data_IF_994521298059
#
_entry.id   IF_994521298059
#
_cell.length_a   1.000
_cell.length_b   1.000
_cell.length_c   1.000
_cell.angle_alpha   90.00
_cell.angle_beta   90.00
_cell.angle_gamma   90.00
#
_symmetry.space_group_name_H-M   'P 1'
#
loop_
_entity.id
_entity.type
_entity.pdbx_description
1 polymer ?
#
# COMPACT_ATOMS: atom_id res chain seq x y z
N UNK A 1 18.69 0.35 -19.93
CA UNK A 1 17.94 0.01 -21.14
C UNK A 1 17.59 -1.72 -20.17
N UNK A 2 17.66 -1.82 -19.36
CA UNK A 2 17.29 -3.39 -18.42
C UNK A 2 16.78 -2.75 -17.37
N UNK A 3 16.99 -1.83 -16.71
CA UNK A 3 16.36 -1.39 -15.49
C UNK A 3 13.84 -1.50 -15.97
N UNK A 4 13.91 -1.44 -16.83
CA UNK A 4 12.56 -0.92 -17.20
C UNK A 4 12.03 -1.71 -17.75
N UNK A 5 12.88 -3.32 -17.84
CA UNK A 5 12.19 -4.60 -18.46
C UNK A 5 12.39 -5.03 -17.01
N UNK A 6 13.07 -5.13 -16.28
CA UNK A 6 13.28 -5.65 -14.59
C UNK A 6 11.98 -4.76 -13.82
N UNK A 7 11.97 -3.65 -13.77
CA UNK A 7 10.71 -3.00 -13.47
C UNK A 7 9.30 -3.45 -14.01
N UNK A 8 9.07 -3.83 -15.24
CA UNK A 8 7.96 -4.39 -15.63
C UNK A 8 7.73 -5.66 -15.76
N UNK A 9 8.35 -6.28 -15.20
CA UNK A 9 8.57 -7.80 -15.03
C UNK A 9 8.03 -7.88 -13.36
N UNK A 10 8.81 -6.90 -12.67
CA UNK A 10 8.36 -6.98 -10.96
C UNK A 10 6.75 -6.41 -10.36
N UNK A 11 6.32 -5.52 -11.62
CA UNK A 11 5.44 -5.09 -11.55
C UNK A 11 3.72 -5.71 -12.08
N UNK A 12 4.38 -6.54 -13.31
CA UNK A 12 4.00 -7.86 -13.81
C UNK A 12 3.43 -9.06 -12.48
N UNK A 13 4.69 -9.43 -12.21
CA UNK A 13 4.35 -10.36 -11.06
C UNK A 13 3.53 -9.85 -9.78
N UNK A 14 3.62 -8.69 -9.14
CA UNK A 14 2.91 -7.75 -8.20
C UNK A 14 1.46 -8.22 -8.99
N UNK A 15 1.21 -7.63 -10.13
CA UNK A 15 -0.03 -7.20 -10.75
C UNK A 15 -1.13 -8.81 -10.46
N UNK A 16 -0.45 -9.76 -10.70
CA UNK A 16 -0.51 -11.62 -11.13
C UNK A 16 -1.01 -11.78 -9.65
N UNK A 17 -0.08 -11.35 -8.68
CA UNK A 17 -0.35 -11.99 -7.31
C UNK A 17 -1.53 -10.98 -6.57
N UNK A 18 -1.55 -9.77 -7.11
CA UNK A 18 -2.87 -9.53 -6.83
C UNK A 18 -3.92 -9.73 -6.94
N UNK A 19 -4.04 -10.20 -8.18
CA UNK A 19 -5.25 -10.78 -8.76
C UNK A 19 -5.38 -12.59 -8.03
N UNK A 20 -4.25 -13.41 -8.21
CA UNK A 20 -4.54 -14.18 -7.86
C UNK A 20 -5.10 -14.48 -6.07
N UNK A 21 -4.77 -13.26 -5.23
CA UNK A 21 -4.77 -13.40 -3.99
C UNK A 21 -6.54 -12.92 -4.34
N UNK A 22 -6.97 -12.05 -4.83
CA UNK A 22 -8.45 -11.85 -5.18
C UNK A 22 -9.22 -13.00 -5.14
N UNK A 23 -9.01 -13.74 -6.78
CA UNK A 23 -9.70 -14.85 -7.34
C UNK A 23 -9.47 -15.79 -5.96
N UNK A 24 -8.35 -16.70 -5.25
CA UNK A 24 -8.28 -16.77 -3.67
C UNK A 24 -9.60 -16.45 -2.85
N UNK A 25 -9.61 -15.60 -2.35
CA UNK A 25 -10.78 -15.27 -1.92
C UNK A 25 -12.14 -15.45 -1.92
N UNK A 26 -12.38 -15.45 -3.13
CA UNK A 26 -13.53 -15.23 -4.04
C UNK A 26 -13.97 -17.23 -4.21
N UNK A 27 -12.83 -17.94 -3.96
CA UNK A 27 -12.73 -19.13 -4.07
C UNK A 27 -12.97 -19.61 -2.24
N UNK A 28 -12.82 -19.24 -1.35
CA UNK A 28 -12.81 -19.02 0.40
C UNK A 28 -11.08 -19.67 0.42
N UNK A 29 -10.13 -18.98 -0.17
CA UNK A 29 -8.61 -19.03 0.45
C UNK A 29 -8.70 -17.72 0.93
N UNK A 30 -8.22 -17.61 1.92
CA UNK A 30 -7.53 -16.30 2.95
C UNK A 30 -6.22 -16.71 2.56
N UNK A 31 -5.34 -15.95 1.68
CA UNK A 31 -4.21 -15.43 1.80
C UNK A 31 -3.52 -13.85 2.19
N UNK A 32 -2.71 -14.32 3.42
CA UNK A 32 -2.33 -13.20 3.43
C UNK A 32 -0.54 -12.86 2.86
N UNK A 33 -0.55 -11.66 2.71
CA UNK A 33 1.09 -11.20 2.19
C UNK A 33 2.01 -11.80 2.93
N UNK A 34 3.05 -12.11 2.79
CA UNK A 34 3.37 -12.45 1.25
C UNK A 34 2.52 -13.97 0.51
N UNK A 35 2.42 -14.93 1.37
CA UNK A 35 1.95 -15.93 0.96
C UNK A 35 1.39 -17.45 2.06
N UNK A 36 0.82 -16.52 3.18
CA UNK A 36 0.23 -17.01 4.46
C UNK A 36 -1.18 -17.60 4.37
N UNK A 37 -1.48 -18.94 4.06
CA UNK A 37 -2.39 -19.05 4.28
C UNK A 37 -3.51 -18.97 5.69
N UNK A 38 -4.49 -18.52 6.01
CA UNK A 38 -4.84 -18.33 7.02
C UNK A 38 -6.13 -18.56 7.10
N UNK A 39 -6.69 -18.95 8.43
CA UNK A 39 -8.35 -18.81 8.88
C UNK A 39 -8.74 -17.75 9.11
N UNK A 40 -9.99 -17.25 9.10
CA UNK A 40 -10.92 -16.06 8.90
C UNK A 40 -10.48 -15.09 10.59
N UNK A 41 -10.50 -16.46 11.31
CA UNK A 41 -10.43 -15.75 13.08
C UNK A 41 -8.73 -15.55 12.99
N UNK A 42 -7.87 -15.72 12.11
CA UNK A 42 -6.71 -15.74 12.71
C UNK A 42 -6.04 -14.61 12.16
N UNK A 43 -6.89 -13.46 10.94
CA UNK A 43 -6.58 -12.50 10.85
C UNK A 43 -6.28 -11.13 11.83
N UNK A 44 -5.00 -10.78 11.92
CA UNK A 44 -4.65 -9.88 12.97
C UNK A 44 -5.26 -8.85 12.70
N UNK A 45 -6.65 -8.63 13.81
CA UNK A 45 -7.32 -7.02 13.83
C UNK A 45 -6.72 -5.48 13.70
N UNK A 46 -5.39 -5.93 14.17
CA UNK A 46 -4.51 -4.03 13.91
C UNK A 46 -3.86 -4.45 12.61
N UNK A 47 -3.89 -5.46 11.49
CA UNK A 47 -3.61 -5.41 10.12
C UNK A 47 -4.92 -4.87 9.50
N UNK A 48 -6.12 -5.15 9.63
CA UNK A 48 -7.27 -4.41 9.18
C UNK A 48 -7.66 -3.03 9.83
N UNK A 49 -7.14 -2.67 10.61
CA UNK A 49 -7.84 -1.43 10.89
C UNK A 49 -6.31 -0.50 10.71
N UNK A 50 -5.17 -1.34 10.07
CA UNK A 50 -4.26 -0.30 9.63
C UNK A 50 -4.80 -0.36 8.33
N UNK A 51 -5.54 -0.85 7.40
CA UNK A 51 -5.52 -0.82 5.85
C UNK A 51 -6.97 -0.10 6.00
N UNK A 52 -8.28 0.06 6.98
CA UNK A 52 -8.59 0.94 7.14
C UNK A 52 -8.84 1.90 7.55
N UNK A 53 -8.05 2.37 8.11
CA UNK A 53 -7.25 4.00 8.77
C UNK A 53 -6.81 4.46 7.84
N UNK A 54 -5.40 3.78 6.97
CA UNK A 54 -4.89 4.57 5.81
C UNK A 54 -5.71 4.59 4.43
N UNK A 55 -6.78 4.01 4.31
CA UNK A 55 -8.05 4.29 3.33
C UNK A 55 -8.28 5.96 3.97
N UNK A 56 -8.88 6.24 4.83
CA UNK A 56 -9.44 6.83 5.35
C UNK A 56 -8.39 8.26 5.48
N UNK A 57 -7.18 7.87 5.77
CA UNK A 57 -6.16 8.83 5.68
C UNK A 57 -5.63 9.23 4.11
N UNK A 58 -5.97 8.49 3.12
CA UNK A 58 -5.85 8.57 1.97
C UNK A 58 -6.71 9.22 1.31
N UNK A 59 -8.35 9.11 1.51
CA UNK A 59 -9.36 10.07 1.48
C UNK A 59 -9.16 11.32 1.78
N UNK A 60 -8.77 11.52 3.16
CA UNK A 60 -8.53 12.84 3.66
C UNK A 60 -7.54 13.89 3.37
N UNK A 61 -6.26 12.98 3.09
CA UNK A 61 -5.26 14.11 1.84
C UNK A 61 -6.10 14.24 0.23
N UNK A 62 -6.50 13.38 0.29
CA UNK A 62 -6.88 13.55 -1.32
C UNK A 62 -8.30 14.62 -1.31
N UNK A 63 -9.00 14.67 -0.29
CA UNK A 63 -10.29 15.41 0.10
C UNK A 63 -9.70 16.83 0.37
N UNK A 64 -8.51 17.36 0.97
CA UNK A 64 -8.07 18.26 1.23
C UNK A 64 -7.31 19.16 0.43
N UNK A 65 -7.01 18.36 -0.60
CA UNK A 65 -5.91 18.66 -1.64
C UNK A 65 -6.55 18.80 -2.91
N UNK A 66 -8.20 18.41 -3.02
CA UNK A 66 -9.53 18.85 -3.51
C UNK A 66 -9.79 20.45 -3.06
N UNK A 67 -10.20 20.58 -2.28
CA UNK A 67 -10.82 21.69 -1.53
C UNK A 67 -9.75 22.70 -1.73
N UNK A 68 -7.96 22.71 -1.68
CA UNK A 68 -7.43 23.51 -1.91
C UNK A 68 -7.09 24.02 -3.58
N UNK A 69 -7.05 22.64 -4.50
CA UNK A 69 -6.20 23.31 -5.41
C UNK A 69 -7.46 22.84 -6.63
N UNK A 70 -8.61 22.54 -6.27
CA UNK A 70 -9.88 22.17 -6.66
C UNK A 70 -9.50 20.59 -7.78
N UNK A 71 -10.59 20.11 -9.21
CA UNK A 71 -10.78 19.10 -9.27
C UNK A 71 -9.44 19.18 -10.31
N UNK A 72 -8.12 18.47 -9.49
CA UNK A 72 -7.07 18.49 -10.35
C UNK A 72 -7.42 16.62 -11.02
N UNK A 73 -6.50 16.72 -12.18
CA UNK A 73 -6.28 15.24 -12.49
C UNK A 73 -4.55 14.47 -11.94
N UNK A 74 -5.21 13.63 -10.81
CA UNK A 74 -3.50 12.90 -10.14
C UNK A 74 -3.68 11.35 -10.42
N UNK A 75 -2.30 11.22 -11.12
CA UNK A 75 -1.55 10.17 -11.34
C UNK A 75 -1.55 8.96 -10.78
N UNK A 76 -2.20 7.42 -11.13
CA UNK A 76 -2.31 6.02 -10.32
C UNK A 76 -1.14 6.16 -8.97
N UNK A 77 -0.23 6.19 -9.69
CA UNK A 77 1.38 5.77 -9.22
C UNK A 77 1.06 7.14 -7.94
N UNK A 78 0.42 8.40 -7.61
CA UNK A 78 0.77 9.26 -6.95
C UNK A 78 -0.25 8.52 -5.99
N UNK A 79 -1.55 8.40 -6.04
CA UNK A 79 -2.77 7.69 -5.20
C UNK A 79 -1.44 6.62 -4.06
N UNK A 80 -1.23 5.55 -5.15
CA UNK A 80 -0.21 4.05 -4.62
C UNK A 80 0.40 4.66 -3.84
N UNK A 81 1.33 5.29 -3.92
CA UNK A 81 2.64 6.23 -3.16
C UNK A 81 1.85 6.74 -1.63
N UNK A 82 1.27 7.20 -1.83
CA UNK A 82 0.78 7.85 -0.88
C UNK A 82 -0.22 7.06 -0.12
N UNK A 83 -1.03 6.23 -0.33
CA UNK A 83 -1.47 5.14 0.20
C UNK A 83 -0.89 3.98 0.93
N UNK A 84 0.41 3.94 0.51
CA UNK A 84 1.50 3.00 1.10
C UNK A 84 2.03 3.93 2.24
N UNK A 85 2.18 5.24 2.07
CA UNK A 85 3.08 6.15 3.06
C UNK A 85 2.06 5.83 4.15
N UNK A 86 0.42 5.69 3.66
CA UNK A 86 -0.33 6.07 5.25
C UNK A 86 -0.82 4.58 5.51
N UNK A 87 -0.37 3.78 5.41
CA UNK A 87 -0.60 2.15 5.16
C UNK A 87 0.62 2.28 6.38
N UNK A 88 1.96 2.38 6.12
CA UNK A 88 2.90 1.83 6.92
C UNK A 88 3.06 2.98 8.17
N UNK A 89 2.58 4.26 8.42
CA UNK A 89 2.37 5.24 9.12
C UNK A 89 1.75 4.69 10.32
N UNK A 90 0.23 4.33 9.62
CA UNK A 90 -0.85 4.07 10.26
C UNK A 90 -0.38 2.42 10.59
N UNK A 91 -0.25 1.41 10.17
CA UNK A 91 0.87 0.22 10.75
C UNK A 91 1.45 0.61 11.86
N UNK A 92 2.65 1.12 11.68
CA UNK A 92 3.52 1.56 12.78
C UNK A 92 2.42 2.11 14.26
N UNK A 93 1.37 3.03 13.98
CA UNK A 93 0.78 3.94 15.24
C UNK A 93 -0.23 2.70 15.81
N UNK A 94 -0.95 1.38 15.05
CA UNK A 94 -1.45 0.44 15.35
C UNK A 94 -0.39 -0.50 16.22
N UNK A 95 0.66 -0.48 15.55
CA UNK A 95 1.69 -1.99 16.37
C UNK A 95 2.04 -1.12 17.58
N UNK A 96 2.19 0.10 17.50
CA UNK A 96 2.73 1.03 18.91
C UNK A 96 1.36 1.19 19.45
N UNK A 97 0.17 1.45 19.69
CA UNK A 97 -1.00 1.09 20.46
C UNK A 97 -1.65 -0.02 20.97
N UNK A 98 -1.45 -1.05 20.26
CA UNK A 98 -1.53 -2.41 20.84
C UNK A 98 -0.65 -2.71 21.70
N UNK A 99 1.14 -2.54 21.53
CA UNK A 99 1.69 -2.81 22.43
C UNK A 99 2.07 -2.00 23.80
N UNK A 100 1.65 -0.85 22.98
CA UNK A 100 1.40 -0.16 24.94
C UNK A 100 0.38 -0.30 25.69
N UNK A 101 -0.26 -0.82 24.95
CA UNK A 101 -1.71 -2.10 25.36
C UNK A 101 -1.50 -3.08 26.21
N UNK A 102 -0.36 -3.27 26.40
CA UNK A 102 0.06 -4.49 27.18
C UNK A 102 -0.01 -6.43 26.54
N UNK A 103 -0.33 -6.24 24.90
CA UNK A 103 -0.28 -7.12 24.30
C UNK A 103 1.08 -7.12 23.31
N UNK A 104 1.56 -8.21 23.00
CA UNK A 104 2.63 -8.60 22.29
C UNK A 104 2.64 -8.37 20.77
N UNK A 105 3.05 -7.74 20.13
CA UNK A 105 3.19 -7.72 18.72
C UNK A 105 4.52 -7.87 18.11
N UNK A 106 3.84 -9.16 17.30
CA UNK A 106 4.70 -9.99 16.29
C UNK A 106 5.86 -9.15 15.43
N UNK A 107 6.93 -9.38 15.38
CA UNK A 107 8.08 -8.53 14.32
C UNK A 107 7.47 -8.97 13.07
N UNK A 108 6.43 -9.85 12.54
CA UNK A 108 5.94 -9.74 11.29
C UNK A 108 5.09 -8.03 10.94
N UNK A 109 4.25 -7.89 11.95
CA UNK A 109 3.79 -6.56 11.80
C UNK A 109 4.69 -5.16 11.44
N UNK A 110 5.87 -5.36 12.66
CA UNK A 110 6.42 -4.28 12.54
C UNK A 110 7.13 -4.47 11.19
N UNK A 111 7.89 -5.37 10.40
CA UNK A 111 8.73 -6.21 9.45
C UNK A 111 7.50 -5.74 8.19
N UNK A 112 6.04 -5.57 7.82
CA UNK A 112 5.46 -5.29 6.95
C UNK A 112 5.42 -3.86 7.01
N UNK A 113 4.86 -3.48 8.09
CA UNK A 113 4.75 -1.93 8.17
C UNK A 113 6.30 -1.21 7.65
N UNK A 114 7.30 -1.25 7.62
CA UNK A 114 8.68 -0.75 7.35
C UNK A 114 8.77 -1.28 5.64
N UNK A 115 9.07 -2.61 5.53
CA UNK A 115 8.47 -3.00 3.86
C UNK A 115 7.10 -2.30 3.43
N UNK A 116 6.43 -2.04 3.68
CA UNK A 116 5.74 -0.99 2.92
C UNK A 116 5.68 0.36 2.81
N UNK A 117 6.60 0.95 3.98
CA UNK A 117 7.42 1.75 3.85
C UNK A 117 8.65 1.98 2.47
N UNK A 118 9.20 0.94 2.83
CA UNK A 118 10.06 1.24 1.82
C UNK A 118 10.13 1.20 0.14
N UNK A 119 9.15 0.34 0.28
CA UNK A 119 8.26 0.73 -1.25
C UNK A 119 7.50 2.05 -1.53
N UNK A 120 6.97 2.23 -0.69
CA UNK A 120 6.49 3.36 -0.59
C UNK A 120 7.37 4.90 -1.12
N UNK A 121 9.10 4.99 -0.55
CA UNK A 121 9.76 5.52 -0.09
C UNK A 121 10.65 5.56 -2.06
N UNK A 122 10.88 4.25 -2.25
CA UNK A 122 11.19 3.84 -3.60
C UNK A 122 9.89 4.04 -4.67
N UNK A 123 8.71 4.09 -4.28
CA UNK A 123 8.03 5.20 -5.79
C UNK A 123 7.97 6.65 -5.38
N UNK A 124 8.45 6.99 -4.37
CA UNK A 124 8.81 8.75 -4.26
C UNK A 124 10.00 8.82 -4.59
N UNK A 125 10.69 8.22 -4.79
CA UNK A 125 12.34 8.41 -5.45
C UNK A 125 12.45 8.39 -7.04
N UNK A 126 11.61 6.73 -7.37
CA UNK A 126 11.57 6.40 -8.53
C UNK A 126 10.59 7.07 -9.58
N UNK A 127 9.38 8.13 -8.92
CA UNK A 127 8.75 8.73 -10.27
C UNK A 127 9.71 10.04 -10.38
N UNK A 128 10.15 10.00 -11.35
CA UNK A 128 10.94 11.71 -11.68
C UNK A 128 9.66 12.49 -11.74
N UNK A 129 9.81 13.74 -11.72
CA UNK A 129 9.93 15.01 -11.93
C UNK A 129 9.19 15.00 -13.37
N UNK A 130 9.30 13.92 -14.73
CA UNK A 130 9.26 14.41 -15.91
C UNK A 130 7.83 13.51 -16.35
N UNK A 131 6.96 13.64 -15.55
CA UNK A 131 5.87 12.24 -16.15
C UNK A 131 4.64 13.19 -16.36
N UNK A 132 5.16 15.04 -16.09
CA UNK A 132 4.27 15.80 -17.05
C UNK A 132 4.50 16.02 -17.89
N UNK A 133 4.74 14.79 -18.98
CA UNK A 133 4.57 15.00 -20.51
C UNK A 133 5.43 13.66 -21.30
N UNK A 134 3.82 12.59 -20.53
CA UNK A 134 3.84 11.60 -21.58
C UNK A 134 2.67 11.62 -22.29
N UNK A 135 1.62 12.80 -22.40
CA UNK A 135 0.26 12.88 -23.12
C UNK A 135 0.17 14.31 -23.40
N UNK A 136 1.03 14.87 -23.98
CA UNK A 136 1.02 16.53 -24.68
C UNK A 136 1.46 16.01 -26.01
N UNK A 137 0.60 15.48 -26.36
CA UNK A 137 0.42 15.19 -28.34
C UNK A 137 0.96 16.93 -28.74
N UNK A 138 1.19 17.15 -29.55
CA UNK A 138 1.72 18.40 -30.64
C UNK A 138 0.61 18.50 -30.57
#
# INVERSE_FOLDING_TARGET
>A
MWGRHFANLLIGMFTLWAIFVVVAWLLGVLIMFPFVEVETDDIPLGRLHAIRLAVICSFAFYGVMHLIQGSTEVFPIHFIKTFLFFLSIIGIAVAWKVQTGGTDVSLQHWALAFFWLGIALLLHFTSPARYRRYFRKR
#
